data_IF_744102156955
#
_entry.id   IF_744102156955
#
_cell.length_a   1.000
_cell.length_b   1.000
_cell.length_c   1.000
_cell.angle_alpha   90.00
_cell.angle_beta   90.00
_cell.angle_gamma   90.00
#
_symmetry.space_group_name_H-M   'P 1'
#
loop_
_entity.id
_entity.type
_entity.pdbx_description
1 polymer ?
#
# COMPACT_ATOMS: atom_id res chain seq x y z
N UNK A 1 -4.64 -12.24 -30.87
CA UNK A 1 -2.97 -11.96 -30.67
C UNK A 1 -3.05 -10.42 -29.81
N UNK A 2 -3.48 -9.59 -30.71
CA UNK A 2 -3.30 -7.98 -29.67
C UNK A 2 -3.89 -8.10 -28.21
N UNK A 3 -4.81 -8.59 -27.67
CA UNK A 3 -5.41 -8.36 -26.80
C UNK A 3 -4.49 -9.65 -26.12
N UNK A 4 -3.79 -10.68 -26.43
CA UNK A 4 -2.47 -11.00 -25.50
C UNK A 4 -1.64 -10.88 -25.14
N UNK A 5 -0.86 -9.55 -26.43
CA UNK A 5 -0.11 -8.97 -25.88
C UNK A 5 -0.28 -7.57 -25.11
N UNK A 6 -1.34 -6.84 -24.98
CA UNK A 6 -1.91 -6.33 -24.18
C UNK A 6 -2.19 -6.85 -22.54
N UNK A 7 -2.30 -7.75 -22.34
CA UNK A 7 -2.34 -8.73 -21.20
C UNK A 7 -1.19 -8.94 -20.60
N UNK A 8 -0.22 -9.36 -21.47
CA UNK A 8 0.87 -9.86 -21.11
C UNK A 8 2.05 -8.06 -20.61
N UNK A 9 1.92 -7.68 -21.42
CA UNK A 9 2.45 -5.97 -21.05
C UNK A 9 2.25 -5.31 -19.88
N UNK A 10 0.56 -5.82 -19.93
CA UNK A 10 -0.39 -4.99 -18.27
C UNK A 10 0.71 -6.03 -16.82
N UNK A 11 0.71 -7.37 -17.41
CA UNK A 11 1.18 -8.33 -16.13
C UNK A 11 2.45 -8.22 -15.63
N UNK A 12 3.53 -7.99 -16.70
CA UNK A 12 4.93 -7.72 -16.64
C UNK A 12 5.27 -6.23 -15.95
N UNK A 13 4.11 -4.91 -16.27
CA UNK A 13 4.48 -3.94 -15.22
C UNK A 13 4.40 -4.12 -14.39
N UNK A 14 2.51 -4.65 -13.52
CA UNK A 14 2.38 -4.90 -12.63
C UNK A 14 3.47 -5.73 -11.66
N UNK A 15 3.63 -6.76 -11.80
CA UNK A 15 5.30 -7.73 -11.32
C UNK A 15 6.52 -6.74 -11.22
N UNK A 16 6.86 -5.63 -12.38
CA UNK A 16 7.75 -5.09 -12.22
C UNK A 16 7.47 -3.76 -11.03
N UNK A 17 6.12 -3.73 -10.85
CA UNK A 17 6.39 -2.52 -10.01
C UNK A 17 5.88 -3.20 -8.45
N UNK A 18 5.75 -4.33 -8.46
CA UNK A 18 5.66 -4.99 -7.15
C UNK A 18 7.28 -5.30 -6.81
N UNK A 19 8.09 -5.64 -7.66
CA UNK A 19 9.78 -6.07 -7.55
C UNK A 19 9.81 -4.43 -6.84
N UNK A 20 9.61 -3.64 -7.31
CA UNK A 20 10.48 -2.44 -7.09
C UNK A 20 10.01 -2.06 -5.63
N UNK A 21 8.77 -1.82 -5.52
CA UNK A 21 8.04 -1.74 -4.46
C UNK A 21 8.72 -2.22 -2.85
N UNK A 22 8.76 -3.73 -2.95
CA UNK A 22 9.37 -4.44 -2.26
C UNK A 22 10.86 -3.96 -2.05
N UNK A 23 11.66 -4.05 -2.83
CA UNK A 23 13.22 -3.79 -2.97
C UNK A 23 13.12 -2.14 -2.37
N UNK A 24 12.31 -1.55 -2.71
CA UNK A 24 12.27 0.13 -1.76
C UNK A 24 11.61 0.06 -0.50
N UNK A 25 10.89 -0.61 0.08
CA UNK A 25 10.63 -1.36 1.54
C UNK A 25 11.79 -1.56 1.94
N UNK A 26 12.83 -2.11 2.33
CA UNK A 26 13.93 -2.41 2.54
C UNK A 26 14.81 -1.41 3.21
N UNK A 27 15.40 -0.38 2.40
CA UNK A 27 16.35 0.57 2.59
C UNK A 27 15.64 1.96 3.20
N UNK A 28 13.76 1.81 2.85
CA UNK A 28 13.25 2.94 3.31
C UNK A 28 12.89 2.55 4.92
N UNK A 29 12.65 1.11 5.18
CA UNK A 29 12.47 1.35 6.61
C UNK A 29 13.24 1.10 7.42
N UNK A 30 14.46 0.81 6.93
CA UNK A 30 16.09 1.30 7.39
C UNK A 30 16.48 2.47 7.65
N UNK A 31 16.17 3.71 6.77
CA UNK A 31 15.81 5.19 7.15
C UNK A 31 14.91 5.65 8.28
N UNK A 32 14.09 5.31 8.27
CA UNK A 32 13.05 5.41 8.68
C UNK A 32 12.93 4.62 10.79
N UNK A 33 14.10 3.51 10.77
CA UNK A 33 14.27 3.03 11.88
C UNK A 33 15.25 3.99 12.54
N UNK A 34 16.57 4.20 11.66
CA UNK A 34 17.35 4.53 12.11
C UNK A 34 17.35 6.23 12.68
N UNK A 35 16.26 7.06 12.04
CA UNK A 35 15.72 8.19 12.21
C UNK A 35 15.34 8.24 13.51
N UNK A 36 14.14 7.15 13.83
CA UNK A 36 13.51 7.21 14.95
C UNK A 36 14.26 6.60 15.95
N UNK A 37 15.24 6.05 15.63
CA UNK A 37 16.35 5.90 16.80
C UNK A 37 16.68 6.89 17.15
N UNK A 38 17.87 7.57 16.36
CA UNK A 38 18.28 8.79 16.47
C UNK A 38 17.72 9.79 17.12
N UNK A 39 16.30 9.97 17.04
CA UNK A 39 14.94 10.81 17.52
C UNK A 39 15.19 11.08 18.76
N UNK A 40 15.55 9.36 19.42
CA UNK A 40 15.25 9.32 20.76
C UNK A 40 16.09 9.89 21.71
N UNK A 41 17.12 10.54 20.99
CA UNK A 41 18.78 10.58 21.35
C UNK A 41 18.35 12.47 22.15
N UNK A 42 18.29 12.81 23.66
CA UNK A 42 18.62 13.43 24.12
C UNK A 42 19.56 14.41 23.91
N UNK A 43 20.74 14.15 23.23
CA UNK A 43 22.12 14.83 23.35
C UNK A 43 22.15 15.39 21.85
N UNK A 44 20.79 15.32 20.95
CA UNK A 44 20.68 16.02 19.60
C UNK A 44 20.84 17.59 19.66
N UNK A 45 21.34 18.06 19.04
CA UNK A 45 21.26 19.86 18.81
C UNK A 45 19.80 19.84 17.93
N UNK A 46 19.60 21.03 18.41
CA UNK A 46 18.13 21.35 17.74
C UNK A 46 18.13 21.34 16.48
N UNK A 47 18.77 21.82 15.62
CA UNK A 47 18.98 21.44 14.44
C UNK A 47 19.23 20.25 13.50
N UNK A 48 19.70 18.95 14.27
CA UNK A 48 20.03 18.08 13.98
C UNK A 48 18.63 17.21 14.19
N UNK A 49 17.89 17.78 15.48
CA UNK A 49 16.49 17.21 15.42
C UNK A 49 15.77 17.69 14.15
N UNK A 50 15.84 18.76 14.03
CA UNK A 50 14.98 19.53 12.87
C UNK A 50 15.04 18.62 11.88
N UNK A 51 16.86 18.48 11.51
CA UNK A 51 16.97 17.31 10.18
C UNK A 51 16.13 16.08 10.23
N UNK A 52 16.46 15.15 11.03
CA UNK A 52 15.82 14.11 11.09
C UNK A 52 15.10 13.76 11.26
N UNK A 53 13.90 14.54 12.06
CA UNK A 53 12.54 14.82 12.02
C UNK A 53 11.91 15.41 10.25
N UNK A 54 12.72 15.92 9.57
CA UNK A 54 12.39 16.05 7.84
C UNK A 54 13.03 14.81 7.08
N UNK A 55 13.68 14.16 7.87
CA UNK A 55 14.05 13.08 6.92
C UNK A 55 13.26 11.57 6.85
N UNK A 56 12.80 11.06 8.36
CA UNK A 56 11.92 10.73 8.87
C UNK A 56 10.32 11.30 8.21
N UNK A 57 9.79 12.37 7.75
CA UNK A 57 8.68 12.55 7.76
C UNK A 57 8.79 12.53 6.10
N UNK A 58 10.12 12.94 5.13
CA UNK A 58 10.04 12.22 4.05
C UNK A 58 10.22 10.86 3.69
N UNK A 59 10.55 10.35 4.95
CA UNK A 59 10.49 8.87 4.28
C UNK A 59 9.11 8.18 4.24
N UNK A 60 8.64 8.92 5.45
CA UNK A 60 7.28 8.29 5.53
C UNK A 60 6.51 8.73 4.22
N UNK A 61 6.60 9.82 3.78
CA UNK A 61 6.17 9.90 2.55
C UNK A 61 6.18 9.23 1.22
N UNK A 62 7.19 9.23 1.41
CA UNK A 62 7.58 7.99 0.08
C UNK A 62 7.26 7.01 0.25
N UNK A 63 7.24 6.30 1.39
CA UNK A 63 6.44 4.75 2.12
C UNK A 63 5.06 5.10 1.67
N UNK A 64 4.52 5.72 1.64
CA UNK A 64 3.33 5.92 0.94
C UNK A 64 3.02 6.50 -0.21
N UNK A 65 3.70 6.81 -0.88
CA UNK A 65 3.85 6.95 -2.64
C UNK A 65 3.73 5.36 -3.42
N UNK A 66 4.82 4.61 -2.81
CA UNK A 66 5.31 3.41 -3.26
C UNK A 66 3.90 2.47 -2.99
N UNK A 67 3.18 2.88 -1.66
CA UNK A 67 2.66 1.89 -1.10
C UNK A 67 1.18 1.81 -2.45
N UNK A 68 0.40 3.39 -2.65
CA UNK A 68 -0.09 3.78 -3.79
C UNK A 68 0.00 3.58 -5.12
N UNK A 69 1.54 3.36 -5.52
CA UNK A 69 1.71 2.85 -7.02
C UNK A 69 1.63 1.97 -6.88
N UNK A 70 1.91 0.34 -5.97
CA UNK A 70 1.48 -0.50 -5.86
C UNK A 70 0.20 -0.63 -6.01
N UNK A 71 -0.81 -0.38 -5.30
CA UNK A 71 -2.13 -0.51 -5.56
C UNK A 71 -2.80 -0.09 -6.67
N UNK A 72 -2.40 1.18 -7.19
CA UNK A 72 -2.67 1.11 -9.03
C UNK A 72 -2.13 0.38 -9.68
N UNK A 73 -1.10 -0.27 -9.64
CA UNK A 73 -0.60 -1.73 -10.10
C UNK A 73 -1.78 -2.48 -9.88
N UNK A 74 -1.94 -3.56 -9.05
CA UNK A 74 -2.74 -4.54 -8.73
C UNK A 74 -4.39 -4.15 -9.04
N UNK A 75 -5.04 -2.63 -9.16
CA UNK A 75 -6.08 -2.21 -9.87
C UNK A 75 -6.40 -2.90 -11.09
N UNK A 76 -5.31 -2.42 -11.88
CA UNK A 76 -5.49 -2.49 -13.21
C UNK A 76 -5.68 -3.90 -13.15
N UNK A 77 -4.86 -4.96 -12.94
CA UNK A 77 -5.06 -6.17 -13.16
C UNK A 77 -5.94 -6.80 -12.92
N UNK A 78 -6.98 -6.12 -11.57
CA UNK A 78 -8.22 -6.68 -10.95
C UNK A 78 -9.15 -6.65 -11.46
N UNK A 79 -9.26 -5.19 -12.15
CA UNK A 79 -11.03 -5.30 -13.20
C UNK A 79 -10.61 -5.86 -14.38
N UNK A 80 -11.10 -7.07 -14.63
CA UNK A 80 -11.66 -7.74 -15.30
C UNK A 80 -12.90 -7.65 -15.14
N UNK A 81 -13.41 -6.59 -15.64
CA UNK A 81 -15.15 -5.82 -15.54
C UNK A 81 -15.61 -6.82 -16.82
N UNK A 82 -16.32 -8.09 -15.99
CA UNK A 82 -17.09 -8.89 -16.78
C UNK A 82 -18.43 -8.18 -17.14
N UNK A 83 -18.80 -7.82 -18.26
CA UNK A 83 -20.39 -7.13 -18.47
C UNK A 83 -21.21 -7.96 -18.27
N UNK A 84 -21.39 -9.42 -18.25
CA UNK A 84 -22.40 -9.68 -17.45
C UNK A 84 -22.39 -10.32 -16.29
N UNK A 85 -21.14 -9.19 -15.31
CA UNK A 85 -21.54 -9.84 -13.69
C UNK A 85 -22.73 -8.55 -13.37
N UNK A 86 -23.92 -9.08 -12.99
CA UNK A 86 -24.56 -8.67 -12.71
C UNK A 86 -24.27 -7.95 -10.82
N UNK A 87 -23.69 -7.53 -10.02
CA UNK A 87 -23.67 -7.24 -8.94
C UNK A 87 -25.03 -7.61 -8.53
N UNK A 88 -25.20 -8.23 -7.54
CA UNK A 88 -26.09 -8.21 -6.68
C UNK A 88 -25.96 -7.37 -5.72
N UNK A 89 -26.93 -6.63 -5.13
CA UNK A 89 -26.58 -5.38 -4.26
C UNK A 89 -26.63 -5.78 -2.92
N UNK A 90 -27.87 -6.80 -2.65
CA UNK A 90 -28.83 -7.70 -1.79
C UNK A 90 -27.09 -9.24 -1.15
N UNK A 91 -26.87 -9.55 -2.53
CA UNK A 91 -25.55 -10.54 -1.90
C UNK A 91 -24.21 -9.95 -1.01
N UNK A 92 -24.43 -8.78 -1.73
CA UNK A 92 -23.17 -7.77 -1.36
C UNK A 92 -23.21 -7.26 0.02
N UNK A 93 -24.30 -6.99 0.65
CA UNK A 93 -25.27 -6.63 1.82
C UNK A 93 -25.65 -7.66 2.79
N UNK A 94 -25.62 -8.88 2.32
CA UNK A 94 -25.59 -10.17 3.37
C UNK A 94 -24.01 -11.06 3.71
N UNK A 95 -23.17 -10.41 2.84
CA UNK A 95 -21.54 -10.96 2.92
C UNK A 95 -21.63 -9.95 3.96
N UNK A 96 -21.77 -8.49 4.11
CA UNK A 96 -21.10 -7.20 5.01
C UNK A 96 -21.59 -7.41 6.25
N UNK A 97 -22.76 -8.06 6.26
CA UNK A 97 -23.74 -8.39 7.07
C UNK A 97 -23.40 -9.32 8.22
N UNK A 98 -23.24 -10.53 7.62
CA UNK A 98 -22.03 -11.60 7.86
C UNK A 98 -21.28 -11.95 8.38
N UNK A 99 -20.37 -10.56 7.61
CA UNK A 99 -18.67 -10.68 8.01
C UNK A 99 -18.58 -9.78 9.31
N UNK A 100 -19.75 -8.77 10.07
CA UNK A 100 -19.78 -7.55 10.62
C UNK A 100 -20.35 -7.46 11.39
N UNK A 101 -21.19 -9.25 11.77
CA UNK A 101 -22.58 -9.61 12.89
C UNK A 101 -21.70 -10.12 13.89
N UNK A 102 -20.65 -10.88 14.06
CA UNK A 102 -19.82 -11.57 14.90
C UNK A 102 -18.95 -10.44 15.49
N UNK A 103 -18.40 -9.15 14.96
CA UNK A 103 -17.74 -8.36 15.87
C UNK A 103 -18.88 -7.26 16.74
N UNK A 104 -20.00 -7.37 15.89
CA UNK A 104 -21.31 -6.61 16.67
C UNK A 104 -21.52 -6.96 17.80
N UNK A 105 -21.54 -8.48 18.19
CA UNK A 105 -21.85 -9.28 19.22
C UNK A 105 -20.50 -9.37 20.45
N UNK A 106 -19.71 -9.08 20.05
CA UNK A 106 -18.43 -8.64 21.24
C UNK A 106 -18.61 -7.50 21.85
N UNK A 107 -19.14 -6.48 21.29
CA UNK A 107 -19.49 -5.03 22.06
C UNK A 107 -21.02 -4.81 23.01
N UNK A 108 -21.69 -5.47 23.18
CA UNK A 108 -22.58 -6.28 23.82
C UNK A 108 -22.21 -7.41 25.03
#
# INVERSE_FOLDING_TARGET
MAKQTANQASQTKSDFLTFVSHELRTPLNSILGFSQILLTQSSLAEEQRQNLTQIYQSGEQLLTLVNDLLSISQLNDRYIVDPENQCCLGSLLQFVQDFLAPEAKQKT
#
